data_IF_597781697307
#
_entry.id   IF_597781697307
#
_cell.length_a   1.000
_cell.length_b   1.000
_cell.length_c   1.000
_cell.angle_alpha   90.00
_cell.angle_beta   90.00
_cell.angle_gamma   90.00
#
_symmetry.space_group_name_H-M   'P 1'
#
loop_
_entity.id
_entity.type
_entity.pdbx_description
1 polymer ?
#
# COMPACT_ATOMS: atom_id res chain seq x y z
N UNK A 1 -13.21 7.73 -5.31
CA UNK A 1 -12.92 7.58 -4.45
C UNK A 1 -13.16 6.31 -3.78
N UNK A 2 -12.69 5.26 -3.97
CA UNK A 2 -13.15 3.84 -3.48
C UNK A 2 -12.18 3.30 -2.13
N UNK A 3 -11.13 4.07 -2.28
CA UNK A 3 -10.02 3.52 -1.31
C UNK A 3 -9.29 2.24 -0.81
N UNK A 4 -9.53 2.03 -2.28
CA UNK A 4 -9.02 0.14 -2.40
C UNK A 4 -7.48 0.28 -2.73
N UNK A 5 -7.23 -0.99 -1.74
CA UNK A 5 -5.58 -1.11 -1.65
C UNK A 5 -5.44 -1.97 -2.36
N UNK A 6 -4.27 -1.79 -3.39
CA UNK A 6 -3.56 -2.64 -4.58
C UNK A 6 -2.20 -2.95 -3.99
N UNK A 7 -2.12 -4.22 -4.03
CA UNK A 7 -0.29 -4.59 -4.26
C UNK A 7 0.18 -4.93 -5.31
N UNK A 8 1.33 -4.77 -6.15
CA UNK A 8 1.66 -4.47 -7.22
C UNK A 8 0.41 -4.57 -8.39
N UNK A 9 -0.33 -5.25 -8.83
CA UNK A 9 -1.44 -5.45 -9.55
C UNK A 9 -2.71 -6.22 -9.24
N UNK A 10 -2.50 -6.39 -8.09
CA UNK A 10 -3.79 -7.36 -7.68
C UNK A 10 -4.54 -6.58 -6.20
N UNK A 11 -5.58 -6.35 -6.70
CA UNK A 11 -6.48 -5.70 -5.57
C UNK A 11 -7.01 -6.34 -4.34
N UNK A 12 -6.66 -5.87 -3.08
CA UNK A 12 -6.78 -6.64 -2.02
C UNK A 12 -7.65 -6.09 -1.15
N UNK A 13 -8.82 -6.90 -0.90
CA UNK A 13 -9.83 -6.25 -0.12
C UNK A 13 -9.23 -6.12 1.28
N UNK A 14 -9.98 -4.64 2.29
CA UNK A 14 -9.37 -3.69 3.01
C UNK A 14 -9.10 -4.93 4.46
N UNK A 15 -9.94 -6.14 4.50
CA UNK A 15 -10.50 -6.80 5.38
C UNK A 15 -8.91 -8.18 5.53
N UNK A 16 -8.42 -8.51 4.07
CA UNK A 16 -7.62 -9.27 3.60
C UNK A 16 -6.64 -8.55 3.65
N UNK A 17 -6.04 -7.44 3.62
CA UNK A 17 -4.77 -6.56 4.18
C UNK A 17 -4.29 -7.28 5.17
N UNK A 18 -4.72 -7.53 6.49
CA UNK A 18 -3.67 -8.21 7.30
C UNK A 18 -3.28 -9.14 7.10
N UNK A 19 -4.08 -10.19 6.19
CA UNK A 19 -3.74 -11.71 6.18
C UNK A 19 -2.63 -11.79 5.46
N UNK A 20 -2.85 -10.98 3.87
CA UNK A 20 -1.90 -10.60 3.33
C UNK A 20 -0.45 -10.13 3.41
N UNK A 21 -0.67 -9.29 4.02
CA UNK A 21 0.68 -8.66 4.62
C UNK A 21 1.66 -9.90 5.35
N UNK A 22 0.31 -10.49 6.76
CA UNK A 22 1.26 -11.34 7.12
C UNK A 22 2.13 -12.94 6.36
N UNK A 23 1.36 -13.24 5.36
CA UNK A 23 2.01 -14.25 4.72
C UNK A 23 3.15 -13.77 3.64
N UNK A 24 3.37 -11.80 3.14
CA UNK A 24 4.32 -11.38 2.50
C UNK A 24 5.31 -11.42 3.19
N UNK A 25 5.25 -11.02 4.80
CA UNK A 25 6.75 -11.19 5.85
C UNK A 25 6.77 -12.39 6.33
N UNK A 26 6.14 -13.82 6.01
CA UNK A 26 6.40 -14.76 6.14
C UNK A 26 7.02 -15.21 5.10
N UNK A 27 7.09 -14.84 3.96
CA UNK A 27 8.29 -15.13 3.30
C UNK A 27 9.34 -14.40 2.54
N UNK A 28 9.37 -12.97 3.12
CA UNK A 28 10.61 -12.36 3.60
C UNK A 28 10.09 -11.45 4.02
N UNK A 29 11.25 -11.86 5.67
CA UNK A 29 10.40 -10.26 7.02
C UNK A 29 11.19 -9.34 6.32
N UNK A 30 12.69 -9.30 5.83
CA UNK A 30 13.22 -7.99 4.92
C UNK A 30 12.68 -7.49 4.43
N UNK A 31 11.67 -7.45 3.85
CA UNK A 31 11.32 -6.47 2.53
C UNK A 31 10.72 -5.53 3.50
N UNK A 32 11.10 -4.34 2.71
CA UNK A 32 10.23 -2.82 3.25
C UNK A 32 8.90 -3.21 2.22
N UNK A 33 7.78 -2.75 3.58
CA UNK A 33 6.55 -2.17 2.75
C UNK A 33 6.93 -0.75 2.18
N UNK A 34 6.44 -0.66 0.90
CA UNK A 34 5.86 0.76 0.33
C UNK A 34 4.61 0.84 0.33
N UNK A 35 3.72 2.31 1.00
CA UNK A 35 2.86 2.29 0.89
C UNK A 35 2.48 3.22 -0.15
N UNK A 36 1.91 3.52 -1.17
CA UNK A 36 1.57 4.43 -2.32
C UNK A 36 0.06 5.05 -1.64
N UNK A 37 -0.30 6.32 -1.05
CA UNK A 37 -1.31 6.90 -1.11
C UNK A 37 -1.57 7.92 -1.95
N UNK A 38 -3.29 8.02 -2.48
CA UNK A 38 -3.96 9.36 -3.09
C UNK A 38 -3.77 10.33 -1.57
N UNK A 39 -3.55 11.59 -2.08
CA UNK A 39 -3.65 12.52 -0.84
C UNK A 39 -5.11 12.51 -0.86
N UNK A 40 -5.98 12.58 -1.65
CA UNK A 40 -7.35 12.65 -1.09
C UNK A 40 -7.97 11.20 -0.51
N UNK A 41 -7.41 10.14 -0.35
CA UNK A 41 -7.45 9.54 0.67
C UNK A 41 -7.62 9.92 2.13
N UNK A 42 -8.91 9.44 2.93
CA UNK A 42 -9.30 8.92 4.19
C UNK A 42 -7.81 8.58 5.01
N UNK A 43 -7.62 9.35 6.25
CA UNK A 43 -6.01 9.42 7.11
C UNK A 43 -6.74 8.15 7.68
N UNK A 44 -8.05 7.71 8.03
CA UNK A 44 -8.40 6.47 9.03
C UNK A 44 -8.03 5.16 7.81
N UNK A 45 -8.13 5.38 6.61
CA UNK A 45 -8.03 4.19 5.35
C UNK A 45 -6.39 3.76 5.87
N UNK A 46 -5.22 4.92 5.71
CA UNK A 46 -3.78 4.77 5.76
C UNK A 46 -3.55 4.36 7.05
N UNK A 47 -4.19 4.79 7.99
CA UNK A 47 -3.70 4.17 9.69
C UNK A 47 -3.86 2.75 9.86
N UNK A 48 -5.14 2.18 8.93
CA UNK A 48 -5.60 1.01 8.86
C UNK A 48 -4.48 0.08 8.82
N UNK A 49 -3.84 0.60 7.37
CA UNK A 49 -3.22 -0.20 6.31
C UNK A 49 -1.41 0.28 7.80
N UNK A 50 -1.46 1.10 8.02
CA UNK A 50 -0.05 0.87 8.87
C UNK A 50 -0.44 0.00 9.89
N UNK A 51 -1.30 -0.13 10.86
CA UNK A 51 -1.46 -0.55 11.76
C UNK A 51 -1.58 -2.41 11.25
N UNK A 52 -1.92 -2.51 10.03
CA UNK A 52 -1.86 -3.88 9.44
C UNK A 52 -0.34 -4.24 9.30
N UNK A 53 0.31 -3.51 8.86
CA UNK A 53 1.95 -3.76 8.51
C UNK A 53 2.96 -3.80 9.91
N UNK A 54 2.13 -2.81 10.84
CA UNK A 54 2.73 -3.34 12.30
C UNK A 54 2.37 -4.04 12.45
N UNK A 55 1.20 -5.41 12.85
CA UNK A 55 0.56 -5.96 13.61
C UNK A 55 1.62 -7.59 12.40
N UNK A 56 2.04 -7.27 11.42
CA UNK A 56 2.55 -8.00 10.66
C UNK A 56 4.16 -7.87 10.87
N UNK A 57 4.75 -7.05 12.03
CA UNK A 57 5.84 -7.22 12.44
C UNK A 57 6.82 -6.07 10.91
N UNK A 58 6.37 -5.75 10.51
CA UNK A 58 7.20 -4.80 9.09
C UNK A 58 7.65 -3.42 9.81
N UNK A 59 9.08 -3.83 10.07
CA UNK A 59 9.89 -2.96 10.48
C UNK A 59 10.40 -1.56 9.74
N UNK A 60 9.76 -2.44 8.50
CA UNK A 60 10.18 -0.57 7.20
C UNK A 60 9.08 -0.31 6.87
N UNK A 61 8.01 0.60 7.15
CA UNK A 61 7.12 1.10 6.30
C UNK A 61 7.00 2.61 5.66
N UNK A 62 7.43 2.53 4.61
CA UNK A 62 7.36 4.43 3.99
C UNK A 62 6.39 4.47 3.31
N UNK A 63 5.48 5.72 3.75
CA UNK A 63 4.16 6.46 3.26
C UNK A 63 4.92 7.19 1.85
N UNK A 64 4.70 6.75 0.80
CA UNK A 64 4.16 8.40 -0.86
C UNK A 64 2.81 8.25 -0.85
N UNK A 65 3.02 9.58 -0.55
CA UNK A 65 1.61 10.51 -1.40
C UNK A 65 2.06 10.74 -2.65
N UNK A 66 1.17 10.12 -3.66
CA UNK A 66 0.78 10.45 -4.80
C UNK A 66 -0.50 11.60 -5.01
N UNK A 67 0.06 12.88 -5.64
CA UNK A 67 -1.18 13.62 -6.39
C UNK A 67 -1.11 12.67 -7.89
N UNK A 68 -3.16 12.38 -8.47
CA UNK A 68 -3.43 11.70 -8.94
C UNK A 68 -2.57 11.89 -10.23
N UNK A 69 -1.60 13.36 -10.54
CA UNK A 69 -1.06 13.65 -12.02
C UNK A 69 -0.12 12.80 -12.06
N UNK A 70 0.65 12.17 -10.98
CA UNK A 70 2.10 11.55 -11.68
C UNK A 70 1.80 10.14 -11.72
N UNK A 71 0.66 9.23 -12.15
CA UNK A 71 0.67 7.99 -12.37
C UNK A 71 0.48 7.95 -14.03
N UNK A 72 -0.30 9.17 -14.65
CA UNK A 72 -0.53 9.40 -16.09
C UNK A 72 1.29 9.95 -16.61
N UNK A 73 1.99 9.86 -16.13
CA UNK A 73 3.43 10.70 -16.34
C UNK A 73 4.09 9.18 -16.71
N UNK A 74 4.00 8.33 -15.66
CA UNK A 74 4.66 7.21 -15.76
C UNK A 74 4.22 6.35 -16.68
N UNK A 75 3.05 6.83 -16.97
CA UNK A 75 1.70 5.41 -18.04
C UNK A 75 2.08 6.43 -19.57
N UNK A 76 2.88 7.75 -19.39
CA UNK A 76 3.07 7.98 -20.86
C UNK A 76 4.33 8.11 -21.64
N UNK A 77 5.42 8.02 -20.59
CA UNK A 77 7.22 7.68 -21.24
C UNK A 77 7.61 6.11 -21.44
N UNK A 78 6.28 5.55 -22.27
CA UNK A 78 6.97 4.33 -23.13
C UNK A 78 5.89 4.56 -24.28
N UNK A 79 6.46 5.68 -24.72
CA UNK A 79 6.26 5.75 -26.87
C UNK A 79 7.07 5.94 -27.16
#
# INVERSE_FOLDING_TARGET
QDGTIFVGQDWIPDRDVPKYLKAEHDKNPARAVMLKADRRINFGKVRLVMKAANDAEFTAVGILTQNQQAGEQIAKGKG
#
